data_IF_991535634876
#
_entry.id   IF_991535634876
#
_cell.length_a   1.000
_cell.length_b   1.000
_cell.length_c   1.000
_cell.angle_alpha   90.00
_cell.angle_beta   90.00
_cell.angle_gamma   90.00
#
_symmetry.space_group_name_H-M   'P 1'
#
loop_
_entity.id
_entity.type
_entity.pdbx_description
1 polymer ?
#
# COMPACT_ATOMS: atom_id res chain seq x y z
N UNK A 1 23.12 -11.77 -21.86
CA UNK A 1 22.63 -10.84 -23.03
C UNK A 1 21.69 -9.47 -21.99
N UNK A 2 22.17 -8.66 -21.32
CA UNK A 2 21.57 -7.68 -20.36
C UNK A 2 20.41 -7.05 -21.14
N UNK A 3 18.98 -7.55 -21.23
CA UNK A 3 18.37 -6.76 -22.16
C UNK A 3 18.08 -5.30 -21.39
N UNK A 4 18.35 -4.51 -22.48
CA UNK A 4 18.45 -2.63 -22.21
C UNK A 4 17.13 -2.35 -22.04
N UNK A 5 16.85 -1.66 -20.67
CA UNK A 5 15.78 -0.75 -20.05
C UNK A 5 14.79 -0.32 -21.60
N UNK A 6 13.67 -0.75 -21.78
CA UNK A 6 12.56 -0.19 -23.16
C UNK A 6 12.96 1.36 -22.70
N UNK A 7 13.40 1.69 -23.98
CA UNK A 7 13.36 2.93 -23.93
C UNK A 7 11.97 3.68 -24.28
N UNK A 8 10.97 3.80 -23.18
CA UNK A 8 9.59 4.65 -23.04
C UNK A 8 10.30 5.76 -23.35
N UNK A 9 10.14 6.24 -24.39
CA UNK A 9 10.34 7.59 -24.96
C UNK A 9 9.34 8.47 -24.94
N UNK A 10 9.43 9.12 -23.45
CA UNK A 10 8.55 10.22 -23.46
C UNK A 10 9.00 11.63 -24.16
N UNK A 11 8.46 11.16 -25.32
CA UNK A 11 9.08 12.62 -26.59
C UNK A 11 7.77 13.70 -25.91
N UNK A 12 8.89 14.72 -25.60
CA UNK A 12 7.70 15.79 -25.11
C UNK A 12 7.09 16.43 -25.58
N UNK A 13 7.31 15.91 -27.18
CA UNK A 13 6.65 16.52 -28.56
C UNK A 13 5.53 15.26 -29.00
N UNK A 14 5.34 14.24 -28.79
CA UNK A 14 4.46 13.60 -28.96
C UNK A 14 3.01 14.02 -27.71
N UNK A 15 1.29 14.31 -28.18
CA UNK A 15 0.85 14.65 -27.90
C UNK A 15 -0.16 13.01 -27.05
N UNK A 16 0.79 12.15 -26.80
CA UNK A 16 0.56 11.07 -25.83
C UNK A 16 0.66 11.33 -24.34
N UNK A 17 -0.55 11.23 -24.13
CA UNK A 17 -0.98 11.44 -22.12
C UNK A 17 -1.47 10.38 -21.93
N UNK A 18 -0.09 9.49 -21.74
CA UNK A 18 -0.58 8.22 -20.85
C UNK A 18 -0.75 8.21 -19.69
N UNK A 19 -1.90 7.74 -19.07
CA UNK A 19 -2.51 7.50 -17.57
C UNK A 19 -2.20 6.61 -16.29
N UNK A 20 -1.91 5.55 -17.54
CA UNK A 20 -1.75 4.32 -16.77
C UNK A 20 -0.95 3.36 -17.75
N UNK A 21 0.13 3.31 -16.51
CA UNK A 21 1.17 2.43 -16.97
C UNK A 21 1.18 0.93 -16.04
N UNK A 22 1.20 -0.39 -16.67
CA UNK A 22 1.22 -1.68 -15.98
C UNK A 22 2.37 -2.04 -16.51
N UNK A 23 3.46 -2.50 -15.46
CA UNK A 23 4.29 -2.92 -15.81
C UNK A 23 4.94 -4.40 -14.86
N UNK A 24 3.32 -4.85 -14.56
CA UNK A 24 3.98 -6.02 -13.73
C UNK A 24 4.20 -7.13 -14.19
N UNK A 25 4.66 -8.30 -13.41
CA UNK A 25 5.21 -9.31 -13.92
C UNK A 25 6.43 -9.35 -15.18
N UNK A 26 7.44 -8.01 -15.30
CA UNK A 26 8.30 -7.85 -15.71
C UNK A 26 9.91 -7.65 -15.39
N UNK A 27 10.04 -8.18 -14.28
CA UNK A 27 11.19 -8.25 -13.49
C UNK A 27 12.52 -7.12 -13.52
N UNK A 28 11.88 -6.21 -13.26
CA UNK A 28 12.14 -4.80 -13.03
C UNK A 28 13.51 -4.69 -12.02
N UNK A 29 13.16 -5.38 -11.04
CA UNK A 29 14.32 -5.35 -9.88
C UNK A 29 14.49 -4.11 -9.40
N UNK A 30 15.51 -4.42 -8.48
CA UNK A 30 15.33 -2.94 -7.23
C UNK A 30 16.13 -2.21 -8.50
N UNK A 31 17.41 -2.72 -9.40
CA UNK A 31 17.83 -1.30 -10.34
C UNK A 31 16.75 -0.94 -11.32
N UNK A 32 15.77 -1.64 -11.86
CA UNK A 32 15.24 -0.99 -12.84
C UNK A 32 13.80 -0.18 -12.17
N UNK A 33 14.04 -0.34 -10.98
CA UNK A 33 13.13 0.75 -10.29
C UNK A 33 13.80 2.39 -10.35
N UNK A 34 14.95 2.37 -10.16
CA UNK A 34 15.70 3.48 -9.99
C UNK A 34 16.00 4.13 -11.44
N UNK A 35 15.87 3.44 -12.55
CA UNK A 35 15.55 3.73 -14.22
C UNK A 35 14.40 4.29 -14.34
N UNK A 36 13.36 3.66 -13.62
CA UNK A 36 11.93 4.18 -13.62
C UNK A 36 11.34 4.99 -13.37
N UNK A 37 11.92 5.57 -11.96
CA UNK A 37 11.71 6.95 -11.28
C UNK A 37 12.46 7.58 -11.74
N UNK A 38 13.28 7.94 -12.22
CA UNK A 38 14.05 8.60 -13.09
C UNK A 38 13.18 8.98 -14.27
N UNK A 39 13.50 8.20 -14.74
CA UNK A 39 12.06 8.62 -15.90
C UNK A 39 11.11 8.71 -15.73
N UNK A 40 10.64 8.86 -14.61
CA UNK A 40 9.08 9.25 -14.24
C UNK A 40 8.70 10.70 -13.10
N UNK A 41 10.25 11.24 -12.96
CA UNK A 41 10.71 12.16 -12.11
C UNK A 41 9.70 13.65 -12.52
N UNK A 42 9.43 13.98 -13.92
CA UNK A 42 9.04 14.49 -14.29
C UNK A 42 8.06 14.67 -14.78
N UNK A 43 7.30 13.21 -14.67
CA UNK A 43 5.84 13.03 -15.67
C UNK A 43 4.60 13.83 -14.72
N UNK A 44 3.86 14.21 -15.23
CA UNK A 44 2.59 15.23 -14.62
C UNK A 44 0.96 14.59 -15.48
N UNK A 45 1.39 13.31 -15.57
CA UNK A 45 -0.09 12.78 -16.78
C UNK A 45 0.03 11.10 -16.28
N UNK A 46 0.86 10.46 -15.85
CA UNK A 46 0.60 9.18 -15.08
C UNK A 46 -0.67 9.43 -13.65
N UNK A 47 -1.31 9.23 -13.74
CA UNK A 47 -2.46 8.82 -12.53
C UNK A 47 -2.03 7.36 -11.89
N UNK A 48 -1.56 6.12 -12.93
CA UNK A 48 -2.09 4.74 -12.04
C UNK A 48 -0.41 3.90 -12.24
N UNK A 49 0.12 3.44 -11.29
CA UNK A 49 1.33 2.64 -11.83
C UNK A 49 0.98 1.20 -11.09
N UNK A 50 1.32 0.26 -11.83
CA UNK A 50 1.52 -0.99 -11.60
C UNK A 50 2.72 -1.76 -11.67
N UNK A 51 3.32 -2.13 -10.20
CA UNK A 51 4.78 -2.69 -10.72
C UNK A 51 4.83 -3.83 -9.64
N UNK A 52 3.52 -4.51 -9.77
CA UNK A 52 3.24 -6.11 -9.40
C UNK A 52 4.36 -7.52 -10.12
N UNK A 53 4.52 -7.89 -8.71
CA UNK A 53 5.34 -9.11 -9.16
C UNK A 53 6.70 -8.78 -9.62
N UNK A 54 7.67 -7.57 -9.20
CA UNK A 54 8.76 -6.99 -9.80
C UNK A 54 10.08 -7.10 -9.24
N UNK A 55 9.95 -8.10 -8.06
CA UNK A 55 11.49 -8.08 -7.01
C UNK A 55 12.02 -6.56 -6.66
N UNK A 56 11.12 -5.87 -6.58
CA UNK A 56 11.58 -4.36 -6.20
C UNK A 56 12.76 -4.39 -4.57
N UNK A 57 12.29 -5.36 -3.48
CA UNK A 57 12.42 -5.29 -2.49
C UNK A 57 12.21 -4.05 -1.87
N UNK A 58 13.03 -4.02 -0.46
CA UNK A 58 13.23 -2.62 0.04
C UNK A 58 14.03 -1.48 -0.81
N UNK A 59 14.92 -1.96 -0.92
CA UNK A 59 15.56 -0.93 -2.10
C UNK A 59 14.99 -0.50 -3.45
N UNK A 60 14.39 -0.94 -3.65
CA UNK A 60 13.44 -0.62 -5.22
C UNK A 60 12.11 0.43 -4.90
N UNK A 61 11.78 -0.29 -3.33
CA UNK A 61 10.66 0.00 -2.85
C UNK A 61 11.12 1.92 -2.45
N UNK A 62 12.12 2.04 -1.90
CA UNK A 62 12.69 3.39 -1.63
C UNK A 62 12.74 4.17 -2.70
N UNK A 63 13.22 3.52 -3.98
CA UNK A 63 12.91 4.84 -5.03
C UNK A 63 11.33 5.21 -5.42
N UNK A 64 10.96 4.07 -5.25
CA UNK A 64 9.66 4.51 -5.18
C UNK A 64 8.94 5.56 -4.62
N UNK A 65 9.30 5.07 -3.05
CA UNK A 65 9.16 6.18 -2.41
C UNK A 65 9.22 7.36 -2.62
N UNK A 66 10.56 7.84 -3.01
CA UNK A 66 10.98 8.75 -3.25
C UNK A 66 10.39 9.76 -4.14
N UNK A 67 9.69 8.75 -5.46
CA UNK A 67 9.14 9.67 -6.49
C UNK A 67 7.33 9.94 -5.87
N UNK A 68 6.69 9.21 -4.79
CA UNK A 68 5.58 9.58 -4.78
C UNK A 68 5.93 10.69 -3.70
N UNK A 69 7.20 11.27 -3.08
CA UNK A 69 6.97 12.65 -2.13
C UNK A 69 7.76 13.65 -3.10
N UNK A 70 7.59 13.93 -4.13
CA UNK A 70 7.23 14.75 -5.46
C UNK A 70 6.40 14.67 -6.05
N UNK A 71 5.42 13.63 -6.29
CA UNK A 71 4.67 13.17 -7.54
C UNK A 71 3.35 13.84 -6.73
N UNK A 72 3.16 14.85 -7.71
CA UNK A 72 0.97 15.12 -7.46
C UNK A 72 0.38 14.62 -8.81
N UNK A 73 0.52 13.76 -9.08
CA UNK A 73 -0.61 13.21 -10.38
C UNK A 73 -1.00 11.43 -10.04
N UNK A 74 0.21 11.07 -10.04
CA UNK A 74 -0.59 9.26 -9.12
C UNK A 74 -1.48 9.45 -8.08
N UNK A 75 -2.52 8.65 -8.57
CA UNK A 75 -3.38 8.05 -7.67
C UNK A 75 -3.58 6.52 -6.92
N UNK A 76 -2.84 5.80 -8.04
CA UNK A 76 -3.10 4.73 -7.72
C UNK A 76 -1.67 3.81 -8.01
N UNK A 77 -1.15 3.08 -6.98
CA UNK A 77 -0.25 2.29 -7.04
C UNK A 77 -0.12 1.10 -6.55
N UNK A 78 0.11 0.08 -7.39
CA UNK A 78 0.15 -1.60 -7.21
C UNK A 78 1.31 -1.58 -7.29
N UNK A 79 2.00 -2.42 -5.89
CA UNK A 79 3.47 -2.83 -5.93
C UNK A 79 3.17 -4.25 -4.61
N UNK A 80 2.02 -4.86 -5.12
CA UNK A 80 1.73 -6.17 -4.81
C UNK A 80 3.08 -6.80 -5.33
N UNK A 81 3.22 -8.37 -4.10
CA UNK A 81 4.30 -9.34 -4.58
C UNK A 81 5.69 -8.81 -4.95
N UNK A 82 6.16 -8.03 -4.26
CA UNK A 82 7.79 -7.33 -4.40
C UNK A 82 8.28 -7.78 -3.14
N UNK A 83 8.38 -8.35 -2.06
CA UNK A 83 9.34 -8.46 -1.09
C UNK A 83 9.77 -7.59 -0.48
N UNK A 84 9.17 -6.24 -0.04
CA UNK A 84 9.44 -4.98 -0.20
C UNK A 84 9.83 -5.29 1.55
N UNK A 85 8.69 -6.16 2.50
CA UNK A 85 9.28 -6.06 3.91
C UNK A 85 8.87 -5.02 4.91
N UNK A 86 9.03 -4.60 5.93
CA UNK A 86 8.99 -3.87 7.12
C UNK A 86 9.98 -2.63 6.75
N UNK A 87 11.03 -2.84 6.02
CA UNK A 87 11.62 -1.69 5.65
C UNK A 87 11.24 -1.21 4.86
N UNK A 88 10.79 -1.64 3.43
CA UNK A 88 9.99 -1.11 2.52
C UNK A 88 8.55 -0.51 2.72
N UNK A 89 8.34 -0.79 3.31
CA UNK A 89 7.01 -0.32 4.29
C UNK A 89 7.38 0.87 5.31
N UNK A 90 8.48 1.48 5.53
CA UNK A 90 8.73 2.40 6.65
C UNK A 90 8.86 3.83 5.37
N UNK A 91 9.55 3.60 4.09
CA UNK A 91 10.21 4.06 2.67
C UNK A 91 8.91 4.75 2.24
N UNK A 92 7.61 3.57 2.12
CA UNK A 92 6.77 4.48 1.69
C UNK A 92 5.61 5.51 2.50
N UNK A 93 5.72 4.76 4.34
CA UNK A 93 5.15 5.44 5.41
C UNK A 93 5.54 6.94 5.53
N UNK A 94 6.78 7.08 5.25
CA UNK A 94 7.73 8.12 4.87
C UNK A 94 7.30 8.83 3.97
N UNK A 95 6.97 8.45 2.95
CA UNK A 95 6.73 8.82 1.99
C UNK A 95 4.89 9.64 1.68
N UNK A 96 4.23 8.73 2.10
CA UNK A 96 2.70 8.71 2.99
C UNK A 96 2.71 10.35 3.68
N UNK A 97 2.93 10.55 4.35
CA UNK A 97 3.11 11.65 5.59
C UNK A 97 3.01 13.44 4.45
N UNK A 98 3.75 12.88 3.34
CA UNK A 98 3.59 14.15 3.06
C UNK A 98 3.78 14.21 1.34
N UNK A 99 2.78 13.09 0.87
CA UNK A 99 2.02 12.96 -0.10
C UNK A 99 0.58 13.43 0.10
N UNK A 100 -0.17 14.25 -1.29
CA UNK A 100 -1.66 14.80 -1.02
C UNK A 100 -2.15 13.92 -2.00
N UNK A 101 -1.77 13.00 -3.12
CA UNK A 101 -2.05 12.72 -4.17
C UNK A 101 -3.09 11.28 -4.08
N UNK A 102 -1.67 10.18 -3.39
CA UNK A 102 -2.43 8.86 -3.73
C UNK A 102 -3.77 8.63 -2.86
N UNK A 103 -4.63 8.24 -3.78
CA UNK A 103 -5.76 7.32 -2.62
C UNK A 103 -5.76 5.83 -2.67
N UNK A 104 -5.25 5.16 -3.41
CA UNK A 104 -4.91 3.78 -3.64
C UNK A 104 -3.69 3.22 -3.29
N UNK A 105 -3.29 2.13 -2.11
CA UNK A 105 -2.54 1.89 -2.64
C UNK A 105 -2.65 0.23 -2.38
N UNK A 106 -2.03 -0.61 -3.05
CA UNK A 106 -1.78 -1.95 -3.28
C UNK A 106 -0.25 -2.64 -2.83
N UNK A 107 -0.33 -3.09 -1.48
CA UNK A 107 1.19 -3.87 -1.06
C UNK A 107 0.44 -4.88 -0.45
N UNK A 108 0.06 -5.60 -1.14
CA UNK A 108 -0.47 -6.88 -0.98
C UNK A 108 0.88 -8.10 -1.33
N UNK A 109 1.02 -8.88 -0.52
CA UNK A 109 1.94 -10.23 -0.46
C UNK A 109 3.42 -9.78 -0.39
N UNK A 110 3.48 -8.85 0.37
CA UNK A 110 4.72 -8.24 0.65
C UNK A 110 5.41 -8.43 1.83
N UNK A 111 5.12 -9.48 3.07
CA UNK A 111 5.48 -9.71 3.99
C UNK A 111 6.17 -8.44 5.28
N UNK A 112 5.08 -7.91 5.51
CA UNK A 112 5.02 -6.03 5.81
C UNK A 112 5.68 -6.75 7.22
N UNK A 113 4.91 -7.85 7.74
CA UNK A 113 4.40 -8.35 9.11
C UNK A 113 3.63 -7.36 10.63
N UNK A 114 4.15 -7.39 11.18
CA UNK A 114 3.35 -6.24 12.35
C UNK A 114 4.22 -5.01 11.98
N UNK A 115 5.59 -5.24 12.21
CA UNK A 115 6.36 -3.63 11.99
C UNK A 115 6.24 -2.90 10.76
N UNK A 116 5.99 -3.33 9.45
CA UNK A 116 5.57 -2.78 8.72
C UNK A 116 4.52 -2.05 8.22
N UNK A 117 3.33 -2.74 8.73
CA UNK A 117 1.56 -2.27 9.15
C UNK A 117 1.92 -1.38 10.02
N UNK A 118 2.64 -1.24 11.39
CA UNK A 118 2.53 -0.16 12.12
C UNK A 118 3.04 1.29 11.80
N UNK A 119 4.37 1.24 10.79
CA UNK A 119 5.27 2.31 9.96
C UNK A 119 4.26 2.85 8.92
N UNK A 120 3.07 1.98 8.48
CA UNK A 120 1.87 2.33 7.47
C UNK A 120 0.88 3.13 8.02
N UNK A 121 0.35 2.30 9.07
CA UNK A 121 -0.55 3.00 10.13
C UNK A 121 -0.57 4.44 10.74
N UNK A 122 0.95 4.79 11.07
CA UNK A 122 1.53 5.45 11.88
C UNK A 122 1.39 6.63 10.73
N UNK A 123 1.69 6.50 9.32
CA UNK A 123 1.38 7.83 8.83
C UNK A 123 -0.03 7.90 8.39
N UNK A 124 -1.05 6.72 8.25
CA UNK A 124 -2.32 7.16 8.29
C UNK A 124 -3.03 7.94 9.26
N UNK A 125 -2.57 8.06 10.49
CA UNK A 125 -2.57 9.31 11.59
C UNK A 125 -2.94 10.18 11.19
N UNK A 126 -2.03 10.81 9.95
CA UNK A 126 -1.96 12.29 9.43
C UNK A 126 -2.08 12.28 7.69
N UNK A 127 -2.01 11.62 7.29
CA UNK A 127 -2.29 10.98 5.99
C UNK A 127 -3.48 11.17 5.52
N UNK A 128 -4.45 12.01 4.85
CA UNK A 128 -6.22 12.23 5.14
C UNK A 128 -6.43 12.25 3.31
N UNK A 129 -5.70 11.27 2.57
CA UNK A 129 -6.23 11.32 1.23
C UNK A 129 -5.91 9.82 0.73
N UNK A 130 -5.52 8.57 1.04
CA UNK A 130 -5.67 7.54 1.52
C UNK A 130 -7.34 6.77 1.50
N UNK A 131 -7.54 6.64 0.25
CA UNK A 131 -8.92 6.13 0.83
C UNK A 131 -8.78 4.17 0.64
N UNK A 132 -8.06 3.79 0.14
CA UNK A 132 -7.74 2.48 -0.34
C UNK A 132 -6.47 2.10 0.09
N UNK A 133 -6.38 1.13 1.04
CA UNK A 133 -5.35 0.52 1.25
C UNK A 133 -5.75 -1.19 1.22
N UNK A 134 -4.75 -2.39 0.81
CA UNK A 134 -4.56 -3.37 0.53
C UNK A 134 -3.17 -4.12 1.30
N UNK A 135 -3.59 -4.61 2.27
CA UNK A 135 -2.93 -5.58 3.01
C UNK A 135 -2.75 -7.27 3.02
N UNK A 136 -3.69 -7.24 2.27
CA UNK A 136 -3.59 -8.57 2.03
C UNK A 136 -2.65 -9.64 1.94
N UNK A 137 -2.87 -11.01 2.69
CA UNK A 137 -1.13 -11.77 2.78
C UNK A 137 -0.24 -11.04 3.01
N UNK A 138 0.39 -10.50 4.29
CA UNK A 138 1.51 -9.77 4.80
C UNK A 138 1.75 -10.46 5.86
N UNK A 139 1.27 -11.48 6.56
CA UNK A 139 1.82 -12.45 7.94
C UNK A 139 1.31 -11.13 8.90
N UNK A 140 0.36 -10.40 9.34
CA UNK A 140 -0.44 -9.93 9.86
C UNK A 140 -0.24 -10.18 11.10
N UNK A 141 -0.25 -10.06 12.19
CA UNK A 141 -1.05 -10.75 13.58
C UNK A 141 -1.68 -10.00 14.53
N UNK A 142 -2.27 -10.30 15.73
CA UNK A 142 -2.72 -9.64 16.21
C UNK A 142 -1.91 -8.01 16.95
N UNK A 143 -0.79 -7.80 16.80
CA UNK A 143 -0.18 -6.35 17.21
C UNK A 143 -0.63 -5.69 15.98
N UNK A 144 -0.42 -6.33 14.31
CA UNK A 144 -0.79 -5.32 13.33
C UNK A 144 -2.11 -5.36 13.61
N UNK A 145 -2.75 -6.06 13.59
CA UNK A 145 -4.04 -5.89 13.87
C UNK A 145 -4.85 -4.66 14.94
N UNK A 146 -4.29 -4.51 15.69
CA UNK A 146 -4.16 -3.49 17.16
C UNK A 146 -3.78 -2.14 16.24
N UNK A 147 -2.60 -1.98 15.58
CA UNK A 147 -1.85 -1.04 15.16
C UNK A 147 -3.13 -0.28 13.85
N UNK A 148 -3.59 -1.21 13.66
CA UNK A 148 -4.95 -1.00 12.24
C UNK A 148 -5.71 -0.19 13.73
N UNK A 149 -6.48 -1.28 13.93
CA UNK A 149 -7.27 -0.47 14.72
C UNK A 149 -7.14 0.91 15.40
N UNK A 150 -6.38 1.10 16.15
CA UNK A 150 -5.89 2.45 16.98
C UNK A 150 -5.58 3.52 15.72
N UNK A 151 -5.64 3.68 14.24
CA UNK A 151 -5.40 4.41 13.22
C UNK A 151 -7.19 4.17 12.84
N UNK A 152 -7.41 3.42 12.65
CA UNK A 152 -8.84 3.65 12.38
C UNK A 152 -10.22 4.41 12.94
N UNK A 153 -9.85 4.48 14.46
CA UNK A 153 -10.38 5.27 15.74
C UNK A 153 -10.29 7.12 15.13
N UNK A 154 -9.41 7.34 14.54
CA UNK A 154 -9.32 8.49 14.18
C UNK A 154 -9.11 9.16 12.63
N UNK A 155 -9.10 8.07 11.66
CA UNK A 155 -8.54 8.38 10.43
C UNK A 155 -10.05 8.25 9.78
N UNK A 156 -10.24 9.43 8.86
CA UNK A 156 -11.68 9.86 8.21
C UNK A 156 -11.74 9.81 6.96
N UNK A 157 -10.44 9.04 5.97
CA UNK A 157 -10.39 9.06 4.51
C UNK A 157 -10.40 7.53 4.20
N UNK A 158 -10.00 6.38 5.05
CA UNK A 158 -9.83 4.93 4.88
C UNK A 158 -11.17 4.39 4.54
N UNK A 159 -11.80 4.33 3.23
CA UNK A 159 -12.90 3.77 3.12
C UNK A 159 -12.85 2.37 3.14
N UNK A 160 -12.26 1.58 2.49
CA UNK A 160 -11.99 0.34 2.46
C UNK A 160 -10.52 -0.02 2.53
N UNK A 161 -10.52 -1.36 3.11
CA UNK A 161 -9.36 -2.02 3.88
C UNK A 161 -9.55 -3.63 3.46
N UNK A 162 -8.30 -4.29 3.03
CA UNK A 162 -8.28 -5.40 2.91
C UNK A 162 -7.15 -6.05 3.49
N UNK A 163 -7.50 -6.68 4.53
CA UNK A 163 -6.89 -7.84 5.48
C UNK A 163 -6.88 -8.88 5.12
N UNK A 164 -7.19 -9.66 4.43
CA UNK A 164 -7.51 -11.21 4.58
C UNK A 164 -6.22 -12.05 3.81
N UNK A 165 -6.01 -13.37 4.45
CA UNK A 165 -4.98 -14.15 4.24
C UNK A 165 -3.92 -13.80 5.38
N UNK A 166 -4.12 -13.06 6.45
CA UNK A 166 -3.53 -12.60 7.32
C UNK A 166 -3.41 -13.86 9.17
N UNK A 167 -2.65 -13.25 9.84
CA UNK A 167 -3.17 -13.75 11.03
C UNK A 167 -3.65 -13.12 12.17
N UNK A 168 -4.75 -12.16 12.27
CA UNK A 168 -5.27 -11.69 13.06
C UNK A 168 -6.16 -12.13 14.13
N UNK A 169 -6.32 -13.25 13.59
CA UNK A 169 -7.55 -14.12 15.12
C UNK A 169 -8.37 -13.57 15.57
N UNK A 170 -8.74 -14.17 16.73
CA UNK A 170 -10.09 -13.55 17.41
C UNK A 170 -9.92 -12.30 18.16
N UNK A 171 -8.47 -12.24 18.84
CA UNK A 171 -7.76 -11.09 19.81
C UNK A 171 -7.58 -10.01 18.44
N UNK A 172 -7.59 -10.41 17.63
CA UNK A 172 -7.10 -8.73 16.55
C UNK A 172 -8.40 -8.35 15.94
N UNK A 173 -9.37 -9.57 15.71
CA UNK A 173 -11.03 -9.25 15.49
C UNK A 173 -11.32 -8.57 16.55
N UNK A 174 -11.65 -8.43 17.78
CA UNK A 174 -11.96 -7.88 18.83
C UNK A 174 -10.94 -6.25 19.05
N UNK A 175 -10.00 -6.70 18.48
CA UNK A 175 -9.39 -4.87 18.31
C UNK A 175 -10.12 -4.13 17.27
N UNK A 176 -9.96 -5.00 16.10
CA UNK A 176 -10.60 -4.03 15.01
C UNK A 176 -12.42 -3.55 15.47
N UNK A 177 -12.88 -4.58 16.02
CA UNK A 177 -14.76 -4.40 16.07
C UNK A 177 -14.74 -3.14 17.32
N UNK A 178 -13.89 -3.00 18.37
CA UNK A 178 -14.06 -1.74 19.01
C UNK A 178 -13.75 -0.42 18.51
N UNK A 179 -12.85 -0.70 17.62
CA UNK A 179 -12.51 0.81 16.30
C UNK A 179 -13.35 1.05 15.79
N UNK A 180 -14.09 -0.11 14.86
CA UNK A 180 -15.40 0.04 13.93
C UNK A 180 -16.45 0.71 14.50
N UNK A 181 -16.71 0.62 15.93
CA UNK A 181 -17.90 1.25 16.55
C UNK A 181 -17.97 2.76 16.86
N UNK A 182 -16.57 3.27 16.84
CA UNK A 182 -16.03 4.84 16.49
C UNK A 182 -16.01 5.23 15.02
N UNK A 183 -15.70 4.36 14.64
CA UNK A 183 -15.52 4.82 12.80
C UNK A 183 -16.92 5.02 11.77
N UNK A 184 -16.56 6.01 11.20
CA UNK A 184 -17.98 6.29 10.64
C UNK A 184 -17.32 5.98 9.50
N UNK A 185 -16.33 5.75 8.40
CA UNK A 185 -15.57 6.16 7.10
C UNK A 185 -15.15 4.70 7.04
N UNK A 186 -14.70 3.78 7.26
CA UNK A 186 -14.65 2.65 7.01
C UNK A 186 -16.29 1.80 6.06
N UNK A 187 -16.24 1.67 4.67
CA UNK A 187 -17.04 0.56 4.16
C UNK A 187 -17.65 -0.70 4.11
N UNK A 188 -16.08 -0.61 3.48
CA UNK A 188 -15.42 -2.21 3.18
C UNK A 188 -14.46 -2.42 4.25
N UNK A 189 -14.43 -3.73 4.78
CA UNK A 189 -13.42 -3.94 5.24
C UNK A 189 -13.34 -5.67 4.92
N UNK A 190 -12.43 -6.23 4.56
CA UNK A 190 -11.90 -7.45 4.20
C UNK A 190 -10.99 -8.59 4.99
N UNK A 191 -11.52 -9.17 6.02
CA UNK A 191 -11.07 -10.32 6.88
C UNK A 191 -10.79 -11.67 7.01
N UNK A 192 -11.60 -11.67 5.70
CA UNK A 192 -11.61 -13.91 4.99
C UNK A 192 -10.08 -14.04 5.29
N UNK A 193 -9.87 -15.46 5.95
CA UNK A 193 -8.83 -16.46 6.06
C UNK A 193 -8.06 -15.50 7.10
N UNK A 194 -8.54 -15.71 8.19
CA UNK A 194 -7.30 -14.75 9.08
C UNK A 194 -7.58 -15.45 10.79
N UNK A 195 -7.89 -16.61 10.17
CA UNK A 195 -8.00 -17.72 11.80
C UNK A 195 -9.07 -17.24 12.93
N UNK A 196 -9.96 -16.29 12.46
CA UNK A 196 -11.17 -15.76 13.33
C UNK A 196 -12.41 -16.93 13.63
N UNK A 197 -12.69 -17.08 14.63
CA UNK A 197 -13.21 -18.04 14.97
C UNK A 197 -14.84 -17.60 15.57
N UNK A 198 -16.00 -18.32 16.49
CA UNK A 198 -16.64 -17.75 16.70
C UNK A 198 -16.69 -16.50 17.67
N UNK A 199 -15.66 -16.38 18.57
CA UNK A 199 -15.40 -15.67 19.48
C UNK A 199 -14.85 -14.25 18.82
N UNK A 200 -14.40 -14.38 17.69
CA UNK A 200 -13.72 -13.41 16.99
C UNK A 200 -15.09 -13.10 16.05
N UNK A 201 -16.13 -13.69 15.42
CA UNK A 201 -17.35 -13.59 14.84
C UNK A 201 -17.96 -12.63 15.69
N UNK A 202 -17.95 -13.25 16.75
CA UNK A 202 -19.10 -12.18 17.67
C UNK A 202 -18.78 -10.90 17.82
N UNK A 203 -17.50 -10.61 18.57
CA UNK A 203 -17.01 -9.02 18.39
C UNK A 203 -17.24 -8.57 17.26
N UNK A 204 -17.37 -8.87 15.76
CA UNK A 204 -17.26 -8.17 14.98
C UNK A 204 -19.11 -7.83 14.34
N UNK A 205 -19.86 -8.82 15.10
CA UNK A 205 -21.27 -9.00 15.13
C UNK A 205 -21.51 -7.47 15.89
N UNK A 206 -21.24 -7.78 17.01
CA UNK A 206 -21.60 -6.51 18.21
C UNK A 206 -21.00 -5.02 17.83
N UNK A 207 -20.31 -4.59 16.81
CA UNK A 207 -19.66 -3.49 16.37
C UNK A 207 -20.43 -3.07 15.02
#
# INVERSE_FOLDING_TARGET
>A
MVARPMDIIFDSNSHVTLTTLDLGYSHIGRHGAKYLVDALQNNQTLTTLCLRYNELEAVGTEYIADLLRNNTTLITLDIGDNRIKSQGAKYLADALRTNKTLMVLDVKRNSLEDEGVQHLTDALKINMTLTLLDLRSNRIGIRGAQYVADTLRNNTTLNTLYLAFNQIQDSGARHLAAALQDNKTLTRLDLGHNEIRDQGAQYLGDA
#
